data_IF_861333467721
#
_entry.id   IF_861333467721
#
_cell.length_a   1.000
_cell.length_b   1.000
_cell.length_c   1.000
_cell.angle_alpha   90.00
_cell.angle_beta   90.00
_cell.angle_gamma   90.00
#
_symmetry.space_group_name_H-M   'P 1'
#
loop_
_entity.id
_entity.type
_entity.pdbx_description
1 polymer ?
#
# COMPACT_ATOMS: atom_id res chain seq x y z
N UNK A 1 -16.01 -8.81 -1.65
CA UNK A 1 -16.28 -7.91 -0.65
C UNK A 1 -17.96 -7.87 -0.93
N UNK A 2 -18.83 -8.55 -1.89
CA UNK A 2 -20.30 -8.98 -1.80
C UNK A 2 -20.46 -10.10 -0.69
N UNK A 3 -19.55 -11.20 -0.81
CA UNK A 3 -19.80 -12.50 -0.37
C UNK A 3 -19.62 -12.02 1.76
N UNK A 4 -19.13 -11.13 1.63
CA UNK A 4 -18.79 -10.84 3.29
C UNK A 4 -19.83 -9.71 3.54
N UNK A 5 -20.16 -8.99 2.32
CA UNK A 5 -21.00 -7.76 2.68
C UNK A 5 -23.20 -8.96 3.34
N UNK A 6 -23.39 -9.93 2.47
CA UNK A 6 -24.26 -10.88 2.59
C UNK A 6 -23.95 -11.48 3.66
N UNK A 7 -23.07 -11.88 4.32
CA UNK A 7 -22.94 -12.76 5.57
C UNK A 7 -22.63 -11.93 6.83
N UNK A 8 -22.28 -10.76 6.73
CA UNK A 8 -22.72 -9.53 7.49
C UNK A 8 -23.79 -8.75 7.79
N UNK A 9 -24.53 -9.16 6.47
CA UNK A 9 -25.93 -7.98 6.61
C UNK A 9 -26.06 -6.79 6.42
N UNK A 10 -25.07 -6.22 5.44
CA UNK A 10 -24.54 -5.02 5.70
C UNK A 10 -24.99 -4.50 4.06
N UNK A 11 -25.55 -3.38 4.17
CA UNK A 11 -25.67 -3.08 2.41
C UNK A 11 -24.30 -2.44 1.91
N UNK A 12 -24.00 -3.37 0.91
CA UNK A 12 -23.04 -2.96 -0.24
C UNK A 12 -23.00 -2.28 -1.49
N UNK A 13 -22.26 -1.34 -1.40
CA UNK A 13 -22.21 -0.14 -2.71
C UNK A 13 -20.75 -0.77 -3.59
N UNK A 14 -21.02 -1.19 -4.59
CA UNK A 14 -20.13 -1.05 -5.32
C UNK A 14 -19.71 -0.32 -6.44
N UNK A 15 -18.30 -0.12 -6.19
CA UNK A 15 -18.46 1.29 -6.79
C UNK A 15 -16.88 0.60 -8.16
N UNK A 16 -17.31 0.76 -9.16
CA UNK A 16 -15.75 0.82 -10.85
C UNK A 16 -16.13 1.87 -11.24
N UNK A 17 -14.48 2.29 -11.94
CA UNK A 17 -13.96 3.15 -12.65
C UNK A 17 -13.30 2.75 -13.35
N UNK A 18 -13.18 3.39 -14.11
CA UNK A 18 -12.47 2.76 -15.62
C UNK A 18 -10.88 3.35 -15.14
N UNK A 19 -10.09 2.57 -16.20
CA UNK A 19 -8.41 2.93 -16.10
C UNK A 19 -8.23 4.69 -16.74
N UNK A 20 -9.20 4.83 -17.55
CA UNK A 20 -9.12 6.57 -18.27
C UNK A 20 -9.72 7.38 -17.20
N UNK A 21 -10.77 7.45 -16.13
CA UNK A 21 -10.77 7.72 -14.96
C UNK A 21 -9.65 7.80 -14.08
N UNK A 22 -9.46 6.97 -13.77
CA UNK A 22 -7.45 6.72 -13.00
C UNK A 22 -6.69 7.63 -13.43
N UNK A 23 -6.67 7.60 -14.87
CA UNK A 23 -5.69 8.66 -15.39
C UNK A 23 -5.92 10.13 -15.33
N UNK A 24 -7.12 10.45 -15.38
CA UNK A 24 -7.22 11.35 -15.56
C UNK A 24 -7.46 12.11 -13.91
N UNK A 25 -7.66 11.45 -12.94
CA UNK A 25 -7.86 12.16 -11.63
C UNK A 25 -5.95 11.87 -11.48
N UNK A 26 -4.88 11.95 -11.88
CA UNK A 26 -3.49 11.75 -10.93
C UNK A 26 -3.16 12.75 -10.71
N UNK A 27 -3.38 14.44 -11.60
CA UNK A 27 -2.78 15.76 -11.20
C UNK A 27 -3.44 15.95 -10.23
N UNK A 28 -4.56 15.86 -9.61
CA UNK A 28 -5.83 16.14 -8.54
C UNK A 28 -4.98 15.30 -7.48
N UNK A 29 -5.08 13.64 -7.84
CA UNK A 29 -4.56 13.24 -6.38
C UNK A 29 -3.00 13.52 -6.21
N UNK A 30 -2.02 13.77 -7.04
CA UNK A 30 -0.53 13.77 -6.56
C UNK A 30 -0.91 15.52 -5.86
N UNK A 31 -1.56 16.23 -6.31
CA UNK A 31 -1.67 18.01 -5.59
C UNK A 31 -2.32 17.74 -4.15
N UNK A 32 -3.59 16.64 -4.51
CA UNK A 32 -3.92 16.68 -2.84
C UNK A 32 -3.57 15.53 -1.87
N UNK A 33 -2.82 14.56 -2.56
CA UNK A 33 -1.56 13.68 -1.35
C UNK A 33 -0.72 14.11 -1.11
N UNK A 34 0.15 15.14 -1.94
CA UNK A 34 1.63 15.80 -1.69
C UNK A 34 2.50 14.62 -1.95
N UNK A 35 2.80 13.61 -2.93
CA UNK A 35 3.49 13.23 -2.74
C UNK A 35 3.81 12.35 -4.16
N UNK A 36 5.66 12.21 -4.35
CA UNK A 36 5.05 11.16 -5.77
C UNK A 36 5.48 9.91 -5.59
N UNK A 37 5.31 9.54 -4.58
CA UNK A 37 5.52 7.83 -3.84
C UNK A 37 4.80 6.70 -5.00
N UNK A 38 5.55 5.58 -5.44
CA UNK A 38 4.96 5.21 -6.78
C UNK A 38 3.41 4.25 -5.66
N UNK A 39 3.97 4.03 -4.85
CA UNK A 39 3.28 2.91 -4.07
C UNK A 39 1.58 3.81 -3.87
N UNK A 40 2.29 4.74 -2.99
CA UNK A 40 1.25 5.75 -2.17
C UNK A 40 0.17 6.38 -3.53
N UNK A 41 0.96 6.93 -4.74
CA UNK A 41 0.11 7.12 -6.00
C UNK A 41 -0.83 6.42 -6.10
N UNK A 42 -0.36 4.97 -6.55
CA UNK A 42 -1.05 4.03 -7.42
C UNK A 42 -2.50 3.75 -6.54
N UNK A 43 -1.99 3.35 -5.20
CA UNK A 43 -3.49 3.21 -4.17
C UNK A 43 -3.91 4.52 -3.87
N UNK A 44 -3.81 5.59 -4.17
CA UNK A 44 -4.35 7.23 -3.55
C UNK A 44 -5.45 7.40 -5.03
N UNK A 45 -5.71 6.93 -5.85
CA UNK A 45 -5.92 7.33 -7.13
C UNK A 45 -7.68 6.13 -7.05
N UNK A 46 -7.76 5.66 -7.05
CA UNK A 46 -9.02 4.05 -6.16
C UNK A 46 -9.57 5.00 -5.01
N UNK A 47 -8.91 5.23 -4.25
CA UNK A 47 -9.31 6.01 -3.12
C UNK A 47 -9.97 6.95 -2.69
N UNK A 48 -9.22 8.13 -3.80
CA UNK A 48 -9.42 9.41 -3.93
C UNK A 48 -11.36 9.51 -4.73
N UNK A 49 -11.03 8.53 -5.56
CA UNK A 49 -12.41 8.39 -6.66
C UNK A 49 -13.17 7.90 -5.33
N UNK A 50 -13.40 6.59 -5.08
CA UNK A 50 -14.23 6.16 -3.90
C UNK A 50 -14.69 7.91 -2.87
N UNK A 51 -13.89 7.97 -2.57
CA UNK A 51 -14.38 8.86 -1.34
C UNK A 51 -14.77 10.33 -1.87
N UNK A 52 -14.46 10.52 -3.60
CA UNK A 52 -15.82 11.62 -4.35
C UNK A 52 -17.37 10.86 -4.22
N UNK A 53 -17.35 9.62 -4.36
CA UNK A 53 -18.74 8.52 -4.10
C UNK A 53 -19.42 8.64 -2.92
N UNK A 54 -18.47 8.69 -2.01
CA UNK A 54 -19.22 8.81 -0.14
C UNK A 54 -19.13 10.01 -0.14
N UNK A 55 -18.75 10.96 -0.46
CA UNK A 55 -19.45 12.19 -0.18
C UNK A 55 -20.28 12.67 -0.82
N UNK A 56 -20.67 12.42 -2.02
CA UNK A 56 -22.02 12.43 -2.98
C UNK A 56 -23.34 11.85 -2.13
N UNK A 57 -23.28 10.70 -1.83
CA UNK A 57 -23.92 10.18 -0.61
C UNK A 57 -24.07 10.97 0.60
N UNK A 58 -23.41 11.75 1.01
CA UNK A 58 -23.53 12.67 1.89
C UNK A 58 -22.83 11.79 3.52
N UNK A 59 -21.93 10.91 3.39
CA UNK A 59 -21.07 10.39 4.17
C UNK A 59 -20.33 11.16 4.54
N UNK A 60 -19.68 11.88 5.89
CA UNK A 60 -18.73 12.59 6.02
C UNK A 60 -17.65 11.83 6.85
N UNK A 61 -17.65 10.61 7.51
CA UNK A 61 -16.75 9.70 8.05
C UNK A 61 -16.89 8.44 7.93
N UNK A 62 -15.58 7.46 7.22
CA UNK A 62 -15.41 6.19 7.34
C UNK A 62 -14.64 5.38 8.18
N UNK A 63 -14.47 4.36 8.47
CA UNK A 63 -14.17 3.39 9.13
C UNK A 63 -13.05 2.58 8.18
N UNK A 64 -11.71 2.99 8.31
CA UNK A 64 -10.77 2.05 7.69
C UNK A 64 -9.93 1.23 8.46
N UNK A 65 -9.46 0.17 7.36
CA UNK A 65 -8.74 -0.72 8.36
C UNK A 65 -7.07 -0.82 7.91
N UNK A 66 -6.76 0.04 7.92
CA UNK A 66 -4.98 0.98 7.71
C UNK A 66 -4.78 0.37 8.87
N UNK A 67 -3.11 0.47 9.03
CA UNK A 67 -2.19 0.14 10.68
C UNK A 67 -2.33 -1.55 10.48
N UNK A 68 -3.42 -2.46 10.18
CA UNK A 68 -3.28 -4.12 10.71
C UNK A 68 -2.43 -4.43 9.72
N UNK A 69 -1.88 -4.26 8.10
CA UNK A 69 -0.79 -4.98 7.87
C UNK A 69 0.75 -4.39 8.64
N UNK A 70 0.81 -3.02 8.82
CA UNK A 70 1.91 -2.88 10.03
C UNK A 70 2.30 -3.46 11.04
N UNK A 71 0.97 -3.78 12.03
CA UNK A 71 0.98 -4.42 13.48
C UNK A 71 1.50 -5.73 13.20
N UNK A 72 0.50 -6.44 12.45
CA UNK A 72 0.54 -8.21 12.54
C UNK A 72 1.21 -8.38 11.49
N UNK A 73 2.33 -7.43 10.22
CA UNK A 73 3.24 -8.16 9.55
C UNK A 73 2.02 -8.71 8.41
N UNK A 74 1.40 -8.01 8.01
CA UNK A 74 0.25 -8.38 6.75
C UNK A 74 1.02 -8.54 4.82
N UNK A 75 2.13 -7.70 5.28
CA UNK A 75 2.38 -7.63 3.35
C UNK A 75 3.23 -9.19 3.30
N UNK A 76 3.24 -9.87 2.47
CA UNK A 76 3.59 -10.99 1.94
C UNK A 76 5.49 -11.00 2.12
N UNK A 77 5.93 -10.13 1.82
CA UNK A 77 7.50 -9.59 2.24
C UNK A 77 7.75 -10.26 3.91
N UNK A 78 6.69 -10.46 4.65
CA UNK A 78 6.86 -10.57 5.66
C UNK A 78 7.49 -12.07 5.59
N UNK A 79 7.18 -12.50 5.21
CA UNK A 79 7.46 -14.28 4.96
C UNK A 79 9.05 -14.54 5.13
N UNK A 80 9.84 -13.59 4.42
CA UNK A 80 11.31 -13.63 4.52
C UNK A 80 11.64 -13.06 5.57
N UNK A 81 10.93 -12.62 6.94
CA UNK A 81 11.78 -12.64 7.99
C UNK A 81 12.67 -13.59 8.56
N UNK A 82 14.03 -13.29 8.61
CA UNK A 82 14.54 -14.06 8.91
C UNK A 82 14.51 -14.63 10.58
N UNK A 83 13.68 -14.15 11.77
CA UNK A 83 13.38 -14.33 12.98
C UNK A 83 12.49 -13.69 13.44
N UNK A 84 11.53 -14.14 14.36
CA UNK A 84 10.31 -13.08 15.20
C UNK A 84 10.83 -12.15 15.94
N UNK A 85 12.34 -11.78 15.92
CA UNK A 85 12.67 -10.69 16.27
C UNK A 85 12.62 -9.56 15.04
N UNK A 86 13.09 -9.74 14.04
CA UNK A 86 13.41 -9.12 13.14
C UNK A 86 12.03 -9.22 12.21
N UNK A 87 11.28 -9.96 12.70
CA UNK A 87 9.98 -9.06 11.93
C UNK A 87 9.29 -8.43 12.74
N UNK A 88 9.24 -8.31 14.34
CA UNK A 88 8.61 -7.31 15.43
C UNK A 88 9.54 -6.08 14.99
N UNK A 89 10.90 -5.88 14.67
CA UNK A 89 11.91 -4.68 14.18
C UNK A 89 11.07 -4.24 13.22
N UNK A 90 11.02 -4.81 12.30
CA UNK A 90 10.21 -4.35 11.08
C UNK A 90 8.98 -3.62 11.14
N UNK A 91 7.98 -4.45 11.88
CA UNK A 91 6.83 -3.96 12.63
C UNK A 91 6.67 -2.49 12.94
N UNK A 92 8.00 -2.05 13.80
CA UNK A 92 8.09 -1.12 14.43
C UNK A 92 8.56 0.04 13.28
N UNK A 93 9.31 0.13 12.47
CA UNK A 93 9.90 0.42 11.32
C UNK A 93 9.05 1.12 10.65
N UNK A 94 7.85 -0.17 10.14
CA UNK A 94 6.77 0.57 9.01
C UNK A 94 5.77 1.29 9.83
N UNK A 95 5.54 1.03 11.32
CA UNK A 95 4.40 1.89 12.19
C UNK A 95 5.44 3.57 12.39
N UNK A 96 6.65 3.51 12.56
CA UNK A 96 7.35 4.46 12.34
C UNK A 96 6.94 6.04 10.95
N UNK A 97 7.16 5.41 10.09
CA UNK A 97 7.25 5.78 9.10
C UNK A 97 5.51 5.91 8.13
N UNK A 98 4.83 5.10 8.78
CA UNK A 98 3.17 5.46 8.58
C UNK A 98 2.52 6.37 8.03
N UNK A 99 3.01 7.31 8.70
CA UNK A 99 2.23 8.70 8.34
C UNK A 99 2.63 9.24 7.14
N UNK A 100 3.98 9.20 6.63
CA UNK A 100 4.00 8.88 5.05
C UNK A 100 4.03 8.36 4.34
N UNK A 101 3.21 7.23 4.34
CA UNK A 101 2.89 6.77 3.57
C UNK A 101 1.23 5.89 3.81
N UNK A 102 0.68 5.14 4.07
CA UNK A 102 -0.61 4.53 4.37
C UNK A 102 -1.33 5.59 4.90
N UNK A 103 -1.30 5.93 6.27
CA UNK A 103 -1.77 7.13 6.62
C UNK A 103 -1.86 8.34 6.21
N UNK A 104 -0.95 8.78 5.44
CA UNK A 104 -0.92 9.99 4.53
C UNK A 104 -2.26 9.93 3.33
N UNK A 105 -1.58 8.79 2.87
CA UNK A 105 -2.71 8.21 1.55
C UNK A 105 -4.16 8.23 1.72
N UNK A 106 -4.69 7.55 3.03
CA UNK A 106 -6.00 7.56 3.55
C UNK A 106 -6.51 9.09 4.15
N UNK A 107 -5.74 9.21 4.55
CA UNK A 107 -5.96 10.67 5.60
C UNK A 107 -6.30 12.02 4.36
N UNK A 108 -5.35 12.28 3.34
CA UNK A 108 -5.61 13.12 2.46
C UNK A 108 -6.22 12.76 1.04
N UNK A 109 -6.40 11.65 0.83
CA UNK A 109 -7.99 11.39 -0.35
C UNK A 109 -8.79 11.35 -0.15
N UNK A 110 -8.91 10.83 1.69
CA UNK A 110 -10.72 11.45 1.92
C UNK A 110 -10.49 12.73 1.72
N UNK A 111 -9.62 13.43 2.86
CA UNK A 111 -9.90 15.28 2.70
C UNK A 111 -10.27 15.70 2.10
N UNK A 112 -9.55 15.42 0.73
CA UNK A 112 -10.13 15.92 -0.82
C UNK A 112 -11.66 16.11 -0.97
N UNK A 113 -12.08 15.27 -0.25
CA UNK A 113 -13.67 15.34 -0.67
C UNK A 113 -14.01 15.67 0.67
N UNK A 114 -13.60 15.85 2.02
CA UNK A 114 -14.61 16.08 2.78
C UNK A 114 -14.57 15.49 3.86
N UNK A 115 -14.26 14.34 3.69
CA UNK A 115 -14.76 12.98 4.34
C UNK A 115 -13.81 12.56 5.28
N UNK A 116 -14.11 12.35 6.57
CA UNK A 116 -13.12 11.85 7.65
C UNK A 116 -12.77 10.44 7.82
N UNK A 117 -11.28 10.01 8.03
CA UNK A 117 -10.96 8.83 7.69
C UNK A 117 -10.60 8.30 9.59
N UNK A 118 -11.32 7.40 9.87
CA UNK A 118 -10.87 6.57 11.30
C UNK A 118 -10.04 5.03 11.01
N UNK A 119 -9.30 4.97 11.81
CA UNK A 119 -8.21 3.94 11.83
C UNK A 119 -8.32 3.01 13.36
N UNK A 120 -9.07 2.47 13.49
CA UNK A 120 -9.46 1.43 14.91
C UNK A 120 -8.07 0.74 15.54
N UNK A 121 -7.15 0.37 14.17
CA UNK A 121 -5.94 -0.20 14.63
C UNK A 121 -5.05 0.15 14.92
N UNK A 122 -4.91 1.78 14.24
CA UNK A 122 -3.75 2.66 14.91
C UNK A 122 -4.31 3.69 16.48
N UNK A 123 -5.47 3.22 16.96
CA UNK A 123 -5.74 3.57 18.04
C UNK A 123 -4.19 3.45 19.32
N UNK A 124 -4.22 4.32 20.02
CA UNK A 124 -3.11 4.14 21.10
C UNK A 124 -3.25 3.06 21.71
N UNK A 125 -4.19 2.68 22.39
CA UNK A 125 -4.53 1.74 23.47
C UNK A 125 -4.61 0.77 22.95
N UNK A 126 -4.89 0.55 21.34
CA UNK A 126 -5.13 -0.96 20.75
C UNK A 126 -3.83 -1.27 20.47
N UNK A 127 -2.77 -0.20 20.27
CA UNK A 127 -1.61 -0.06 19.53
C UNK A 127 -0.56 -0.90 20.49
N UNK A 128 -0.83 -0.09 21.60
CA UNK A 128 0.27 -0.92 23.14
C UNK A 128 0.17 -2.16 23.31
N UNK A 129 -1.52 -2.51 23.26
CA UNK A 129 -1.69 -4.11 23.31
C UNK A 129 -0.62 -4.84 22.28
N UNK A 130 -1.11 -4.86 21.24
CA UNK A 130 -0.98 -5.22 20.07
C UNK A 130 0.41 -5.43 19.90
N UNK A 131 1.28 -4.45 20.35
CA UNK A 131 3.29 -3.82 19.83
C UNK A 131 3.74 -5.14 21.29
N UNK A 132 2.92 -4.82 22.16
CA UNK A 132 3.10 -5.82 23.56
C UNK A 132 3.28 -7.35 23.18
N UNK A 133 2.40 -7.68 22.34
CA UNK A 133 2.14 -9.23 21.86
C UNK A 133 3.56 -9.49 21.16
N UNK A 134 3.93 -11.37 22.48
CA UNK A 134 4.84 -11.59 21.61
C UNK A 134 5.01 -11.96 20.20
N UNK A 135 6.16 -11.08 19.66
CA UNK A 135 6.70 -11.34 18.10
C UNK A 135 6.56 -13.02 17.45
N UNK A 136 6.88 -13.79 18.56
CA UNK A 136 6.57 -15.03 18.03
C UNK A 136 4.78 -15.40 17.69
N UNK A 137 4.39 -15.02 18.24
CA UNK A 137 2.36 -14.90 17.92
C UNK A 137 2.13 -14.71 16.76
N UNK A 138 2.95 -13.43 16.19
CA UNK A 138 2.50 -12.91 15.01
C UNK A 138 3.39 -12.94 13.93
N UNK A 139 4.35 -14.07 14.55
CA UNK A 139 5.15 -14.27 13.21
C UNK A 139 4.29 -15.55 12.32
N UNK A 140 4.87 -15.63 10.90
CA UNK A 140 4.75 -16.36 10.32
C UNK A 140 5.32 -16.97 10.02
N UNK A 141 6.68 -17.21 10.78
CA UNK A 141 7.74 -18.61 10.91
C UNK A 141 7.42 -19.68 11.68
N UNK A 142 6.10 -20.31 12.19
CA UNK A 142 5.64 -20.90 13.46
C UNK A 142 5.51 -22.20 12.80
N UNK A 143 5.50 -22.84 11.16
CA UNK A 143 4.86 -24.09 11.62
C UNK A 143 5.00 -24.48 9.79
N UNK A 144 4.72 -25.76 9.59
CA UNK A 144 4.22 -26.38 8.44
C UNK A 144 2.65 -26.21 8.44
N UNK A 145 2.13 -25.75 9.13
CA UNK A 145 0.38 -25.51 8.88
C UNK A 145 -0.30 -24.25 8.26
N UNK A 146 -0.22 -24.62 6.84
CA UNK A 146 -0.69 -23.21 5.67
C UNK A 146 -1.46 -22.32 6.64
N UNK A 147 -2.33 -22.60 7.64
CA UNK A 147 -3.00 -21.63 8.49
C UNK A 147 -1.84 -21.18 9.58
N UNK A 148 -1.09 -21.97 10.25
CA UNK A 148 0.12 -21.20 10.81
C UNK A 148 0.90 -19.93 10.45
N UNK A 149 0.86 -20.60 9.09
CA UNK A 149 2.20 -19.65 8.11
C UNK A 149 1.28 -18.67 7.17
N UNK A 150 0.07 -18.32 7.50
CA UNK A 150 -0.79 -17.25 7.19
C UNK A 150 -0.46 -16.02 7.96
N UNK A 151 -0.39 -14.76 7.27
CA UNK A 151 0.21 -13.50 7.36
C UNK A 151 -1.34 -12.35 8.23
N UNK A 152 -1.41 -11.78 9.34
CA UNK A 152 -1.90 -11.28 10.31
C UNK A 152 -2.78 -12.62 10.96
N UNK A 153 -2.05 -13.38 11.38
CA UNK A 153 -2.54 -15.04 11.53
C UNK A 153 -3.78 -14.34 13.67
N UNK A 154 -3.07 -13.83 13.88
CA UNK A 154 -3.90 -13.44 15.32
C UNK A 154 -5.04 -13.12 14.96
N UNK A 155 -4.91 -11.81 14.09
CA UNK A 155 -6.27 -11.30 13.85
C UNK A 155 -7.31 -12.50 12.82
N UNK A 156 -6.70 -12.94 12.47
CA UNK A 156 -8.07 -13.82 11.76
C UNK A 156 -8.66 -15.07 12.72
N UNK A 157 -7.66 -15.56 13.19
CA UNK A 157 -8.13 -16.06 14.57
C UNK A 157 -8.98 -15.51 15.23
N UNK A 158 -8.97 -14.55 15.71
CA UNK A 158 -10.02 -13.66 16.49
C UNK A 158 -11.47 -13.20 15.77
N UNK A 159 -11.28 -13.64 14.62
CA UNK A 159 -12.33 -12.64 13.69
C UNK A 159 -13.47 -14.46 12.96
N UNK A 160 -12.56 -15.79 12.90
CA UNK A 160 -13.01 -16.72 11.93
C UNK A 160 -14.15 -17.29 12.18
N UNK A 161 -15.08 -16.55 13.59
CA UNK A 161 -16.17 -17.52 13.20
C UNK A 161 -17.12 -16.13 12.82
N UNK A 162 -16.41 -14.76 12.58
CA UNK A 162 -17.52 -13.57 12.23
C UNK A 162 -16.97 -13.27 10.70
N UNK A 163 -16.44 -14.20 10.07
CA UNK A 163 -16.43 -14.25 8.58
C UNK A 163 -16.67 -15.51 8.03
N UNK A 164 -16.71 -15.50 6.68
CA UNK A 164 -16.87 -17.05 5.64
C UNK A 164 -15.53 -17.43 6.14
N UNK A 165 -15.37 -18.39 6.24
CA UNK A 165 -14.22 -19.46 6.05
C UNK A 165 -12.88 -18.79 4.96
N UNK A 166 -13.05 -19.19 3.80
CA UNK A 166 -12.57 -18.94 2.26
C UNK A 166 -12.49 -17.02 2.11
N UNK A 167 -12.91 -16.19 3.35
CA UNK A 167 -12.68 -15.10 3.11
C UNK A 167 -11.53 -14.41 4.31
N UNK A 168 -11.53 -14.85 5.51
CA UNK A 168 -10.81 -15.38 6.81
C UNK A 168 -9.62 -15.99 6.16
N UNK A 169 -9.81 -16.69 5.69
CA UNK A 169 -7.95 -17.36 5.33
C UNK A 169 -7.27 -17.40 3.61
N UNK A 170 -8.25 -16.50 3.25
CA UNK A 170 -7.74 -15.91 1.69
C UNK A 170 -6.48 -15.46 2.13
N UNK A 171 -5.63 -15.55 0.48
CA UNK A 171 -4.25 -15.13 0.68
C UNK A 171 -4.39 -13.40 0.81
N UNK A 172 -3.04 -12.60 1.59
CA UNK A 172 -3.61 -10.96 1.37
C UNK A 172 -2.84 -10.85 -0.33
N UNK A 173 -3.94 -9.71 -0.48
CA UNK A 173 -3.82 -8.94 -1.69
C UNK A 173 -3.35 -7.63 -0.99
N UNK A 174 -2.31 -6.35 -1.61
CA UNK A 174 -1.66 -5.29 -1.56
C UNK A 174 -3.36 -4.34 -2.04
N UNK A 175 -3.84 -3.15 -1.00
CA UNK A 175 -4.45 -2.17 -1.52
C UNK A 175 -4.52 -2.27 -2.84
N UNK A 176 -3.14 -1.40 -3.24
CA UNK A 176 -3.06 -1.58 -5.22
C UNK A 176 -2.63 -2.50 -6.01
N UNK A 177 -2.86 -3.60 -5.41
CA UNK A 177 -2.85 -4.86 -6.92
C UNK A 177 -4.14 -5.44 -6.61
N UNK A 178 -5.02 -5.17 -5.10
CA UNK A 178 -6.62 -5.44 -5.38
C UNK A 178 -7.34 -4.39 -6.26
N UNK A 179 -6.85 -3.51 -6.28
CA UNK A 179 -7.64 -2.69 -7.94
C UNK A 179 -7.30 -3.34 -9.06
N UNK A 180 -6.72 -4.10 -8.97
CA UNK A 180 -6.30 -4.87 -10.57
C UNK A 180 -4.47 -4.97 -10.77
N UNK A 181 -4.23 -5.77 -11.28
CA UNK A 181 -2.58 -5.70 -11.88
C UNK A 181 -2.77 -4.98 -13.32
N UNK A 182 -3.99 -4.93 -14.01
CA UNK A 182 -4.24 -4.24 -15.12
C UNK A 182 -4.14 -2.78 -14.76
N UNK A 183 -3.84 -2.02 -13.71
CA UNK A 183 -3.91 -0.63 -13.42
C UNK A 183 -2.11 -0.70 -13.29
N UNK A 184 -1.87 -1.50 -12.53
CA UNK A 184 -0.35 -1.24 -12.83
C UNK A 184 0.71 -1.29 -14.07
N UNK A 185 0.02 -2.34 -14.91
CA UNK A 185 0.55 -2.38 -16.00
C UNK A 185 0.06 -1.24 -16.78
N UNK A 186 -1.01 -0.78 -16.74
CA UNK A 186 -1.30 0.21 -17.68
C UNK A 186 -0.58 1.46 -17.18
N UNK A 187 -0.32 2.17 -15.85
CA UNK A 187 0.28 2.92 -15.48
C UNK A 187 2.09 2.50 -15.92
N UNK A 188 2.40 1.86 -15.97
CA UNK A 188 3.87 1.53 -16.24
C UNK A 188 3.64 1.63 -17.99
N UNK A 189 3.08 1.30 -18.40
CA UNK A 189 2.83 1.26 -20.01
C UNK A 189 3.13 2.36 -20.57
N UNK A 190 1.78 3.27 -20.11
CA UNK A 190 1.69 4.80 -20.28
C UNK A 190 2.84 5.50 -20.38
N UNK A 191 3.61 5.34 -18.71
CA UNK A 191 4.50 6.41 -18.33
C UNK A 191 5.71 5.84 -19.16
N UNK A 192 5.96 4.91 -19.94
CA UNK A 192 6.86 4.11 -20.63
C UNK A 192 7.37 4.79 -22.19
N UNK A 193 5.92 5.15 -22.22
CA UNK A 193 5.58 5.99 -23.56
C UNK A 193 5.52 7.50 -23.48
N UNK A 194 5.59 7.78 -22.76
CA UNK A 194 5.05 9.95 -21.92
C UNK A 194 6.46 10.22 -21.92
N UNK A 195 7.46 9.32 -21.29
CA UNK A 195 8.87 9.83 -20.48
C UNK A 195 9.61 9.14 -21.44
N UNK A 196 10.61 9.73 -22.55
CA UNK A 196 11.39 9.18 -22.89
C UNK A 196 12.76 8.65 -22.49
N UNK A 197 13.73 7.86 -22.98
CA UNK A 197 15.37 7.75 -22.22
C UNK A 197 16.22 8.57 -22.60
N UNK A 198 16.09 9.79 -23.37
CA UNK A 198 16.59 10.90 -22.61
C UNK A 198 16.51 11.93 -21.83
N UNK A 199 14.57 11.91 -21.40
CA UNK A 199 14.45 12.29 -20.28
C UNK A 199 15.16 11.94 -18.83
N UNK A 200 14.89 10.68 -19.24
CA UNK A 200 15.29 9.72 -17.88
C UNK A 200 17.51 9.41 -17.92
N UNK A 201 17.86 9.68 -19.09
CA UNK A 201 19.69 9.53 -18.79
C UNK A 201 19.46 11.17 -18.23
N UNK A 202 18.70 12.37 -18.39
CA UNK A 202 19.02 13.69 -17.61
C UNK A 202 18.11 13.50 -16.44
N UNK A 203 17.54 12.96 -15.91
CA UNK A 203 17.14 13.20 -14.30
C UNK A 203 17.65 13.87 -13.22
N UNK A 204 18.77 12.45 -13.12
CA UNK A 204 19.54 13.70 -11.97
C UNK A 204 19.69 15.33 -12.29
N UNK A 205 20.17 15.69 -13.21
CA UNK A 205 20.10 16.93 -13.59
C UNK A 205 18.94 17.40 -13.75
N UNK A 206 17.69 17.52 -13.81
CA UNK A 206 16.41 18.01 -13.66
C UNK A 206 15.85 18.03 -12.59
N UNK A 207 15.90 16.88 -11.68
CA UNK A 207 15.56 16.43 -9.95
C UNK A 207 16.74 15.40 -9.06
N UNK A 208 17.66 17.06 -9.05
CA UNK A 208 18.69 16.91 -8.13
C UNK A 208 18.46 16.09 -6.77
N UNK A 209 17.45 16.26 -6.05
CA UNK A 209 16.80 15.71 -5.20
C UNK A 209 15.95 14.60 -4.87
N UNK A 210 15.97 13.37 -4.60
CA UNK A 210 15.49 11.99 -5.20
C UNK A 210 15.13 12.19 -6.41
N UNK A 211 16.02 11.93 -7.04
CA UNK A 211 15.97 11.14 -8.33
C UNK A 211 15.54 10.21 -8.71
N UNK A 212 14.69 10.58 -10.08
CA UNK A 212 13.79 9.32 -10.05
C UNK A 212 14.41 7.64 -10.62
N UNK A 213 14.29 6.79 -10.17
CA UNK A 213 15.18 5.37 -10.46
C UNK A 213 13.80 4.96 -11.58
N UNK A 214 12.65 5.20 -12.02
CA UNK A 214 12.41 4.71 -13.62
C UNK A 214 10.77 5.55 -14.09
N UNK A 215 10.58 5.54 -15.33
CA UNK A 215 9.80 6.65 -16.35
C UNK A 215 8.62 6.30 -15.15
N UNK A 216 7.75 5.88 -14.33
CA UNK A 216 6.76 6.22 -13.52
C UNK A 216 7.21 7.06 -12.95
N UNK A 217 8.06 6.82 -11.77
CA UNK A 217 8.81 7.59 -10.88
C UNK A 217 8.54 9.09 -11.67
N UNK A 218 8.68 9.39 -12.66
CA UNK A 218 9.95 10.63 -13.74
C UNK A 218 8.08 11.32 -13.46
N UNK A 219 7.62 10.77 -13.97
CA UNK A 219 6.06 11.35 -14.71
C UNK A 219 5.26 11.54 -13.43
N UNK A 220 5.33 10.80 -11.98
CA UNK A 220 4.98 11.32 -10.85
C UNK A 220 5.47 12.49 -10.41
N UNK A 221 7.36 12.64 -10.37
CA UNK A 221 7.46 13.53 -10.04
C UNK A 221 7.52 14.73 -10.89
N UNK A 222 7.56 14.58 -12.25
CA UNK A 222 7.38 16.09 -13.34
C UNK A 222 5.65 16.90 -12.60
N UNK A 223 4.93 16.09 -12.54
CA UNK A 223 3.97 16.77 -12.09
C UNK A 223 3.52 17.06 -10.80
N UNK A 224 4.33 16.41 -10.13
CA UNK A 224 4.65 16.37 -8.48
C UNK A 224 5.63 18.57 -8.33
N UNK A 225 6.25 18.41 -9.06
CA UNK A 225 7.35 19.73 -9.25
C UNK A 225 6.29 20.72 -10.03
N UNK A 226 5.07 20.49 -11.00
CA UNK A 226 4.35 21.67 -11.54
C UNK A 226 3.88 22.25 -10.24
N UNK A 227 3.28 22.02 -9.35
CA UNK A 227 2.55 21.79 -7.84
C UNK A 227 2.94 22.34 -6.73
N UNK A 228 4.15 21.71 -6.71
CA UNK A 228 5.05 22.27 -5.69
C UNK A 228 7.03 22.10 -5.97
N UNK A 229 6.79 23.41 -6.38
CA UNK A 229 8.47 23.72 -7.11
C UNK A 229 9.43 23.93 -6.20
N UNK A 230 9.30 23.61 -5.11
CA UNK A 230 10.58 23.57 -3.84
C UNK A 230 11.21 22.69 -3.48
N UNK A 231 12.67 22.94 -3.26
CA UNK A 231 13.06 22.19 -2.76
C UNK A 231 12.92 21.20 -1.40
N UNK A 232 12.65 22.01 -0.93
CA UNK A 232 12.16 21.63 0.48
C UNK A 232 10.46 21.14 0.25
N UNK A 233 10.13 20.71 -0.87
CA UNK A 233 8.58 20.12 -1.26
C UNK A 233 9.44 18.74 -1.48
N UNK A 234 10.36 18.09 -2.39
CA UNK A 234 11.11 17.36 -2.94
C UNK A 234 11.33 16.82 -1.74
N UNK A 235 12.51 17.30 -0.64
CA UNK A 235 13.02 16.12 0.48
C UNK A 235 11.81 16.13 1.50
N UNK A 236 10.66 16.32 1.24
CA UNK A 236 9.82 15.90 2.28
C UNK A 236 9.27 14.76 1.74
N UNK A 237 9.26 14.04 0.75
CA UNK A 237 8.95 12.87 0.07
C UNK A 237 9.74 11.88 0.48
N UNK A 238 9.68 10.68 1.39
CA UNK A 238 10.23 9.94 1.18
C UNK A 238 11.10 9.09 -0.28
N UNK A 239 12.32 8.43 -0.32
CA UNK A 239 12.93 7.88 -1.68
C UNK A 239 13.98 7.27 -0.99
N UNK A 240 13.15 5.92 -0.90
CA UNK A 240 14.13 4.54 -0.11
C UNK A 240 13.65 3.74 -1.25
N UNK A 241 14.36 2.95 -1.50
CA UNK A 241 14.42 1.42 -2.58
C UNK A 241 12.98 0.57 -1.42
N UNK A 242 11.99 -0.33 -2.21
CA UNK A 242 11.38 -1.15 -2.05
C UNK A 242 10.99 -2.16 -2.97
N UNK A 243 11.07 -3.20 -2.24
CA UNK A 243 10.39 -4.27 -2.73
C UNK A 243 8.76 -4.77 -2.46
N UNK A 244 7.84 -4.88 -2.89
CA UNK A 244 6.89 -5.57 -2.36
C UNK A 244 6.36 -4.45 -0.78
N UNK A 245 6.68 -3.55 -0.84
CA UNK A 245 6.35 -2.52 0.24
C UNK A 245 7.05 -2.65 1.57
N UNK A 246 8.46 -3.29 1.23
CA UNK A 246 9.07 -3.33 2.64
C UNK A 246 10.24 -2.47 2.55
N UNK A 247 10.57 -2.11 3.80
CA UNK A 247 11.30 -1.12 3.82
C UNK A 247 12.59 -2.00 3.39
N UNK A 248 13.63 -0.22 3.29
CA UNK A 248 15.13 -0.90 2.47
C UNK A 248 15.96 -1.84 3.72
N UNK A 249 15.63 -1.77 5.15
CA UNK A 249 16.14 -2.91 6.19
C UNK A 249 15.75 -4.66 5.19
N UNK A 250 14.51 -4.59 5.06
CA UNK A 250 14.09 -5.63 4.67
C UNK A 250 14.53 -6.16 3.30
N UNK A 251 15.17 -5.25 2.50
CA UNK A 251 15.37 -5.68 1.01
C UNK A 251 16.93 -6.54 1.48
N UNK A 252 17.34 -6.94 2.65
CA UNK A 252 18.41 -7.70 2.83
C UNK A 252 17.87 -9.47 3.06
N UNK A 253 16.29 -8.99 3.22
CA UNK A 253 16.25 -10.57 3.98
C UNK A 253 15.81 -11.42 2.40
N UNK A 254 16.06 -11.08 1.15
CA UNK A 254 16.01 -12.65 0.23
C UNK A 254 16.61 -11.65 -0.97
N UNK A 255 18.32 -12.48 -1.28
CA UNK A 255 19.06 -12.19 -2.29
C UNK A 255 18.54 -11.51 -3.30
N UNK A 256 17.28 -12.34 -4.48
CA UNK A 256 16.83 -11.67 -5.61
C UNK A 256 16.30 -10.71 -5.31
N UNK A 257 16.12 -9.49 -3.96
CA UNK A 257 15.64 -8.22 -4.32
C UNK A 257 16.63 -7.55 -4.20
N UNK A 258 18.10 -7.45 -4.22
CA UNK A 258 19.14 -6.79 -3.94
C UNK A 258 18.86 -5.82 -5.68
N UNK A 259 18.34 -6.60 -6.54
CA UNK A 259 18.18 -6.16 -7.70
C UNK A 259 17.01 -5.71 -8.22
N UNK A 260 15.94 -5.65 -7.79
CA UNK A 260 14.45 -5.48 -8.22
C UNK A 260 14.26 -4.44 -7.40
N UNK A 261 13.53 -3.67 -8.25
CA UNK A 261 12.66 -2.33 -7.20
C UNK A 261 11.00 -2.04 -7.94
N UNK A 262 10.82 -2.82 -7.51
CA UNK A 262 8.81 -3.71 -7.92
C UNK A 262 8.47 -3.23 -6.66
N UNK A 263 7.39 -2.37 -6.31
CA UNK A 263 7.30 -2.05 -4.48
C UNK A 263 5.49 -2.95 -5.02
N UNK A 264 5.08 -3.86 -5.91
CA UNK A 264 3.96 -4.41 -5.72
C UNK A 264 4.21 -6.18 -5.72
N UNK A 265 3.10 -7.16 -4.99
CA UNK A 265 3.55 -8.05 -4.25
C UNK A 265 3.65 -8.85 -5.39
N UNK A 266 3.70 -8.92 -6.58
CA UNK A 266 4.41 -10.04 -7.34
C UNK A 266 5.88 -10.25 -7.47
N UNK A 267 6.57 -9.13 -6.74
CA UNK A 267 7.67 -9.40 -6.29
C UNK A 267 8.38 -10.35 -5.22
N UNK A 268 7.19 -11.05 -4.96
CA UNK A 268 7.32 -12.01 -4.09
C UNK A 268 6.91 -13.63 -4.39
N UNK A 269 7.85 -14.12 -4.91
CA UNK A 269 7.90 -15.32 -5.39
C UNK A 269 7.48 -16.34 -4.49
N UNK A 270 6.21 -17.46 -5.11
CA UNK A 270 6.53 -18.85 -4.18
C UNK A 270 5.35 -18.37 -2.83
N UNK A 271 4.62 -17.23 -2.72
CA UNK A 271 3.96 -16.78 -1.80
C UNK A 271 2.72 -16.04 -2.56
N UNK A 272 2.65 -15.69 -3.11
CA UNK A 272 1.96 -14.73 -4.18
C UNK A 272 1.13 -15.49 -5.41
N UNK A 273 0.63 -16.77 -5.08
CA UNK A 273 0.20 -17.02 -6.70
C UNK A 273 -0.44 -16.62 -7.24
N UNK A 274 -1.27 -15.61 -7.06
CA UNK A 274 -2.48 -15.01 -8.00
C UNK A 274 -1.72 -14.27 -8.80
N UNK A 275 -0.22 -14.12 -8.65
CA UNK A 275 0.41 -13.36 -9.74
C UNK A 275 0.77 -13.65 -10.81
N UNK A 276 0.58 -15.25 -10.76
CA UNK A 276 1.13 -16.14 -12.20
C UNK A 276 -0.03 -16.21 -13.05
N UNK A 277 -1.12 -15.59 -13.29
CA UNK A 277 -3.00 -15.99 -13.46
C UNK A 277 -3.33 -14.79 -14.50
N UNK A 278 -2.86 -13.50 -14.90
CA UNK A 278 -3.61 -12.69 -15.14
C UNK A 278 -2.25 -11.91 -15.90
#
# INVERSE_FOLDING_TARGET
ARLVADYIGTVHHEINYTIQEGLDALRDVIYFIETYDITTVRASVPMYLLARVIKSMGIKMVLSGEGADEIFGGYLYFHKAPSAEEFHKETVRKLSKLHQYDCLRANKSLSAWGVEGRVPFLDKEFLDVAMRTKAKMCSILLGSDPKASMEKRIVREAFEDMLPEEVAWRQKEQFSDGVGYSWIDTLKKITSEVVTDEQMAHAAERFPINTPLCKEEYYYRSIFEEHFPSESAARSVPHEASVACSTAVALEWDEAWKNMNDPSGRAVSGVHENALVH
#
